data_IF_902676174690
#
_entry.id   IF_902676174690
#
_cell.length_a   1.000
_cell.length_b   1.000
_cell.length_c   1.000
_cell.angle_alpha   90.00
_cell.angle_beta   90.00
_cell.angle_gamma   90.00
#
_symmetry.space_group_name_H-M   'P 1'
#
loop_
_entity.id
_entity.type
_entity.pdbx_description
1 polymer ?
#
# COMPACT_ATOMS: atom_id res chain seq x y z
N UNK A 1 17.12 57.60 41.06
CA UNK A 1 17.17 56.04 41.49
C UNK A 1 19.03 55.42 40.83
N UNK A 2 19.39 55.15 41.35
CA UNK A 2 21.05 54.65 41.56
C UNK A 2 21.27 53.99 40.23
N UNK A 3 22.60 54.31 39.94
CA UNK A 3 22.83 53.79 38.24
C UNK A 3 23.01 52.36 38.55
N UNK A 4 23.30 51.59 39.67
CA UNK A 4 23.47 50.04 40.00
C UNK A 4 22.09 49.54 39.94
N UNK A 5 21.09 49.95 40.08
CA UNK A 5 19.82 49.92 40.38
C UNK A 5 19.35 49.68 38.44
N UNK A 6 19.19 50.67 38.06
CA UNK A 6 18.87 50.73 36.70
C UNK A 6 19.97 49.60 36.06
N UNK A 7 21.32 49.47 36.15
CA UNK A 7 22.29 47.98 35.56
C UNK A 7 21.54 46.69 35.93
N UNK A 8 21.67 46.69 36.92
CA UNK A 8 20.43 45.22 37.83
C UNK A 8 19.02 44.76 36.98
N UNK A 9 18.40 46.00 36.66
CA UNK A 9 17.00 45.54 36.20
C UNK A 9 17.18 45.38 34.99
N UNK A 10 18.19 46.25 33.95
CA UNK A 10 18.38 45.91 32.72
C UNK A 10 19.35 44.28 32.40
N UNK A 11 19.70 43.99 33.31
CA UNK A 11 20.73 42.74 33.49
C UNK A 11 19.60 41.89 33.36
N UNK A 12 18.58 41.76 34.50
CA UNK A 12 17.28 40.63 34.44
C UNK A 12 16.34 40.88 33.15
N UNK A 13 16.36 41.75 32.68
CA UNK A 13 14.98 42.07 31.60
C UNK A 13 15.72 41.37 30.22
N UNK A 14 17.49 41.23 30.67
CA UNK A 14 18.10 40.73 29.15
C UNK A 14 18.24 39.48 29.22
N UNK A 15 18.06 38.73 30.54
CA UNK A 15 18.42 37.23 30.85
C UNK A 15 16.60 37.02 30.63
N UNK A 16 15.64 37.32 31.14
CA UNK A 16 14.32 36.79 30.51
C UNK A 16 14.09 36.37 29.39
N UNK A 17 15.37 36.76 28.21
CA UNK A 17 14.80 36.39 26.65
C UNK A 17 15.59 35.51 26.65
N UNK A 18 15.27 34.27 26.95
CA UNK A 18 15.38 32.92 26.81
C UNK A 18 14.05 32.72 25.48
N UNK A 19 14.67 32.47 24.44
CA UNK A 19 14.16 31.70 23.02
C UNK A 19 12.99 30.38 23.91
N UNK A 20 11.71 31.15 24.19
CA UNK A 20 10.86 29.58 24.19
C UNK A 20 10.87 28.77 23.16
N UNK A 21 11.81 28.03 22.63
CA UNK A 21 11.79 27.38 21.38
C UNK A 21 10.73 26.35 21.74
N UNK A 22 9.68 26.39 20.95
CA UNK A 22 8.13 25.19 21.19
C UNK A 22 9.06 24.18 20.42
N UNK A 23 8.96 23.49 21.70
CA UNK A 23 10.00 21.86 21.55
C UNK A 23 9.01 21.36 20.01
N UNK A 24 10.07 20.97 19.13
CA UNK A 24 8.80 20.62 17.58
C UNK A 24 8.50 19.34 18.15
N UNK A 25 7.23 19.32 18.29
CA UNK A 25 6.53 18.11 18.09
C UNK A 25 7.57 17.03 17.17
N UNK A 26 8.02 15.85 17.90
CA UNK A 26 8.90 14.86 17.05
C UNK A 26 7.92 13.53 17.04
N UNK A 27 7.35 14.11 16.02
CA UNK A 27 6.28 12.89 14.97
C UNK A 27 6.82 11.62 14.38
N UNK A 28 6.83 10.00 14.81
CA UNK A 28 7.00 9.46 13.50
C UNK A 28 5.81 9.00 12.20
N UNK A 29 6.97 9.43 11.38
CA UNK A 29 5.69 9.00 9.93
C UNK A 29 5.59 8.21 9.86
N UNK A 30 4.35 7.47 9.39
CA UNK A 30 4.00 5.69 8.49
C UNK A 30 3.36 5.96 7.36
N UNK A 31 4.06 6.17 6.26
CA UNK A 31 3.61 6.68 4.94
C UNK A 31 2.56 5.16 4.83
N UNK A 32 1.33 5.29 4.23
CA UNK A 32 0.35 4.54 4.01
C UNK A 32 0.04 4.75 2.94
N UNK A 33 -0.12 4.14 1.89
CA UNK A 33 -0.96 4.50 0.47
C UNK A 33 -2.15 3.40 -0.32
N UNK A 34 -2.22 3.25 -1.11
CA UNK A 34 -3.07 2.62 -2.44
C UNK A 34 -2.80 2.68 -3.72
N UNK A 35 -2.56 1.61 -4.10
CA UNK A 35 -1.58 1.76 -5.28
C UNK A 35 -2.67 0.53 -6.38
N UNK A 36 -3.50 1.03 -7.21
CA UNK A 36 -3.85 -0.50 -8.17
C UNK A 36 -2.98 -0.62 -9.49
N UNK A 37 -2.49 -1.97 -9.18
CA UNK A 37 -1.39 -2.33 -10.46
C UNK A 37 -1.88 -2.42 -11.69
N UNK A 38 -3.32 -2.07 -12.06
CA UNK A 38 -3.16 -2.44 -13.66
C UNK A 38 -3.54 -3.67 -14.07
N UNK A 39 -3.82 -5.19 -13.37
CA UNK A 39 -3.62 -5.96 -14.08
C UNK A 39 -2.37 -6.18 -13.74
N UNK A 40 -1.76 -6.77 -12.66
CA UNK A 40 0.03 -7.45 -12.75
C UNK A 40 -1.08 -8.98 -12.22
N UNK A 41 -0.76 -9.43 -13.89
CA UNK A 41 -0.22 -11.05 -13.76
C UNK A 41 1.03 -11.45 -14.28
N UNK A 42 1.40 -12.74 -13.85
CA UNK A 42 2.23 -13.42 -14.55
C UNK A 42 1.94 -14.23 -15.89
N UNK A 43 2.78 -15.26 -16.38
CA UNK A 43 2.84 -15.81 -17.61
C UNK A 43 2.09 -17.13 -18.25
N UNK A 44 1.63 -17.48 -16.89
CA UNK A 44 1.53 -19.06 -16.61
C UNK A 44 -0.17 -19.19 -16.47
N UNK A 45 -0.31 -20.37 -17.25
CA UNK A 45 -2.36 -20.53 -17.52
C UNK A 45 -2.42 -21.29 -16.34
N UNK A 46 -3.44 -20.50 -15.28
CA UNK A 46 -4.13 -21.53 -14.36
C UNK A 46 -5.93 -21.08 -14.93
N UNK A 47 -5.93 -23.18 -15.35
CA UNK A 47 -6.97 -23.38 -15.66
C UNK A 47 -8.66 -22.85 -14.68
N UNK A 48 -8.24 -22.52 -13.86
CA UNK A 48 -9.25 -22.27 -12.84
C UNK A 48 -9.90 -20.81 -13.03
N UNK A 49 -9.08 -19.50 -13.91
CA UNK A 49 -9.79 -18.15 -13.72
C UNK A 49 -9.43 -18.09 -15.13
N UNK A 50 -10.02 -16.62 -15.51
CA UNK A 50 -10.43 -16.36 -17.37
C UNK A 50 -8.51 -15.53 -16.91
N UNK A 51 -7.56 -16.15 -17.49
CA UNK A 51 -6.41 -15.24 -17.71
C UNK A 51 -5.82 -15.11 -19.07
N UNK A 52 -6.46 -15.69 -19.99
CA UNK A 52 -6.12 -16.46 -21.17
C UNK A 52 -5.66 -14.56 -21.86
N UNK A 53 -5.76 -13.44 -21.55
CA UNK A 53 -5.19 -12.39 -22.10
C UNK A 53 -3.79 -12.07 -21.44
N UNK A 54 -3.22 -12.71 -20.18
CA UNK A 54 -1.89 -12.83 -20.27
C UNK A 54 -0.86 -13.62 -20.28
N UNK A 55 -1.28 -14.59 -21.62
CA UNK A 55 -0.98 -15.60 -22.12
C UNK A 55 0.22 -15.19 -23.07
N UNK A 56 1.42 -15.76 -23.28
CA UNK A 56 2.29 -15.22 -24.45
C UNK A 56 1.68 -15.80 -25.73
N UNK A 57 0.60 -16.25 -25.93
CA UNK A 57 0.15 -16.75 -26.90
C UNK A 57 -1.28 -15.89 -27.28
N UNK A 58 -1.72 -15.28 -26.24
CA UNK A 58 -2.96 -14.22 -26.45
C UNK A 58 -2.51 -13.11 -27.70
N UNK A 59 -3.49 -12.82 -28.26
CA UNK A 59 -3.39 -11.72 -28.48
C UNK A 59 -2.41 -10.54 -28.07
N UNK A 60 -2.76 -10.12 -26.97
CA UNK A 60 -2.00 -9.52 -26.54
C UNK A 60 -0.19 -9.53 -26.43
N UNK A 61 0.20 -10.84 -26.70
CA UNK A 61 1.37 -11.21 -26.67
C UNK A 61 2.51 -11.16 -25.24
N UNK A 62 1.68 -11.25 -23.99
CA UNK A 62 2.15 -11.12 -22.69
C UNK A 62 2.86 -11.86 -22.55
N UNK A 63 4.23 -11.52 -22.86
CA UNK A 63 5.39 -13.15 -22.39
C UNK A 63 6.15 -12.32 -21.25
N UNK A 64 7.25 -13.33 -20.65
CA UNK A 64 7.69 -12.78 -19.89
C UNK A 64 8.31 -11.31 -20.08
N UNK A 65 8.83 -10.66 -20.90
CA UNK A 65 9.37 -9.77 -21.45
C UNK A 65 8.75 -8.60 -20.61
N UNK A 66 7.06 -8.58 -21.36
CA UNK A 66 6.47 -7.80 -20.87
C UNK A 66 6.21 -7.69 -18.96
N UNK A 67 6.24 -9.00 -18.72
CA UNK A 67 6.05 -9.23 -17.18
C UNK A 67 7.06 -8.69 -16.48
N UNK A 68 7.99 -8.77 -16.76
CA UNK A 68 9.06 -7.83 -16.22
C UNK A 68 9.70 -6.69 -16.33
N UNK A 69 8.99 -6.27 -17.54
CA UNK A 69 9.24 -4.99 -17.52
C UNK A 69 8.09 -3.99 -16.89
N UNK A 70 6.84 -4.45 -16.36
CA UNK A 70 6.22 -3.91 -15.71
C UNK A 70 6.10 -4.08 -14.07
N UNK A 71 6.81 -5.31 -13.71
CA UNK A 71 7.54 -4.91 -12.65
C UNK A 71 8.34 -4.13 -11.74
N UNK A 72 9.50 -3.75 -13.50
CA UNK A 72 10.35 -2.96 -13.27
C UNK A 72 9.62 -1.53 -12.74
N UNK A 73 8.37 -1.30 -13.95
CA UNK A 73 8.02 0.31 -14.06
C UNK A 73 6.85 0.44 -12.49
N UNK A 74 6.50 -0.93 -11.85
CA UNK A 74 5.48 -0.39 -10.46
C UNK A 74 6.88 -0.60 -9.76
N UNK A 75 7.53 -0.82 -9.64
CA UNK A 75 8.73 -0.90 -8.37
C UNK A 75 9.10 0.35 -8.81
N UNK A 76 9.90 0.71 -9.75
CA UNK A 76 9.96 2.41 -9.78
C UNK A 76 9.09 3.55 -9.08
N UNK A 77 8.05 3.04 -8.97
CA UNK A 77 7.15 4.48 -9.03
C UNK A 77 6.94 3.88 -7.22
N UNK A 78 6.75 2.86 -6.66
CA UNK A 78 6.22 2.48 -5.60
C UNK A 78 7.87 2.62 -4.84
N UNK A 79 9.10 2.60 -5.24
CA UNK A 79 10.37 3.19 -4.99
C UNK A 79 10.46 4.15 -4.46
N UNK A 80 9.04 5.54 -4.86
CA UNK A 80 9.59 6.67 -4.97
C UNK A 80 8.56 7.64 -3.70
N UNK A 81 7.71 6.10 -3.43
CA UNK A 81 6.01 6.73 -2.73
C UNK A 81 6.77 7.29 -1.06
N UNK A 82 6.75 7.90 -0.91
CA UNK A 82 6.71 9.17 0.36
C UNK A 82 8.37 9.22 0.93
N UNK A 83 9.16 9.05 -0.08
CA UNK A 83 10.53 8.70 0.24
C UNK A 83 11.31 10.40 0.67
N UNK A 84 10.34 11.29 0.07
CA UNK A 84 10.87 12.62 0.87
C UNK A 84 10.06 13.08 1.82
N UNK A 85 9.54 12.11 2.81
CA UNK A 85 9.02 12.30 3.90
C UNK A 85 10.04 11.20 4.98
N UNK A 86 9.86 10.18 4.26
CA UNK A 86 10.52 8.50 4.88
C UNK A 86 11.65 8.23 3.58
N UNK A 87 12.62 8.06 4.25
CA UNK A 87 13.33 7.74 3.49
C UNK A 87 13.21 6.02 3.25
N UNK A 88 12.59 5.11 4.35
CA UNK A 88 12.26 3.82 4.01
C UNK A 88 10.91 3.67 2.93
N UNK A 89 10.70 4.54 3.06
CA UNK A 89 9.00 4.95 1.93
C UNK A 89 7.53 4.17 2.37
N UNK A 90 6.95 3.49 2.09
CA UNK A 90 5.65 2.75 2.23
C UNK A 90 5.85 2.20 3.84
N UNK A 91 5.77 2.06 4.85
CA UNK A 91 4.87 1.04 5.98
C UNK A 91 3.93 0.15 5.36
N UNK A 92 3.00 1.05 4.97
CA UNK A 92 1.49 -0.22 4.02
C UNK A 92 1.61 0.26 3.05
N UNK A 93 0.91 -0.26 1.70
CA UNK A 93 0.71 0.02 0.75
C UNK A 93 -0.28 -1.30 0.39
N UNK A 94 -1.98 -0.70 0.65
CA UNK A 94 -2.76 -1.56 -0.50
C UNK A 94 -2.80 -1.58 -2.22
N UNK A 95 -3.12 -2.69 -2.50
CA UNK A 95 -3.01 -2.71 -4.02
C UNK A 95 -3.74 -3.58 -4.61
N UNK A 96 -4.22 -3.69 -6.02
CA UNK A 96 -5.35 -3.78 -6.82
C UNK A 96 -5.15 -4.79 -7.71
N UNK A 97 -5.79 -5.26 -8.39
CA UNK A 97 -5.82 -5.98 -9.41
C UNK A 97 -4.38 -6.63 -9.97
N UNK A 98 -4.27 -7.81 -8.14
CA UNK A 98 -3.13 -8.72 -8.68
C UNK A 98 -3.65 -9.98 -8.94
N UNK A 99 -3.33 -10.94 -9.58
CA UNK A 99 -3.40 -12.05 -10.06
C UNK A 99 -3.33 -13.09 -8.96
N UNK A 100 -2.25 -12.90 -8.13
CA UNK A 100 -1.74 -14.28 -7.46
C UNK A 100 -0.70 -13.38 -6.33
N UNK A 101 -0.30 -14.62 -5.08
CA UNK A 101 0.75 -13.77 -4.65
C UNK A 101 2.14 -14.08 -4.75
N UNK A 102 2.10 -14.54 -5.78
CA UNK A 102 3.82 -14.78 -6.86
C UNK A 102 4.13 -13.55 -7.28
N UNK A 103 3.13 -13.03 -7.96
CA UNK A 103 3.42 -11.86 -8.76
C UNK A 103 3.89 -10.25 -7.95
N UNK A 104 3.73 -10.60 -6.56
CA UNK A 104 3.71 -9.35 -5.36
C UNK A 104 4.80 -9.78 -4.67
N UNK A 105 4.85 -11.20 -4.70
CA UNK A 105 6.24 -11.62 -4.44
C UNK A 105 7.52 -11.12 -5.12
N UNK A 106 7.37 -11.62 -6.43
CA UNK A 106 8.38 -11.24 -7.68
C UNK A 106 8.17 -9.25 -7.06
N UNK A 107 7.79 -8.86 -7.13
CA UNK A 107 7.47 -7.35 -7.43
C UNK A 107 8.19 -6.63 -5.87
N UNK A 108 8.12 -7.44 -5.15
CA UNK A 108 9.01 -7.29 -3.68
C UNK A 108 10.62 -7.26 -4.08
N UNK A 109 10.83 -8.48 -4.74
CA UNK A 109 12.23 -8.89 -4.97
C UNK A 109 13.03 -8.13 -6.40
N UNK A 110 12.33 -7.31 -6.39
CA UNK A 110 12.69 -6.33 -7.86
C UNK A 110 14.15 -5.27 -7.24
N UNK A 111 14.72 -5.15 -8.01
CA UNK A 111 15.93 -4.30 -7.44
C UNK A 111 15.95 -2.99 -6.51
N UNK A 112 14.84 -2.32 -6.74
CA UNK A 112 14.13 -1.57 -6.12
C UNK A 112 13.73 -1.47 -5.40
N UNK A 113 13.16 -3.09 -4.60
CA UNK A 113 12.66 -2.61 -3.36
C UNK A 113 12.89 -3.78 -2.49
N UNK A 114 13.57 -4.80 -3.08
CA UNK A 114 14.33 -6.04 -2.51
C UNK A 114 15.04 -5.45 -1.11
N UNK A 115 15.44 -4.28 -0.63
CA UNK A 115 16.48 -3.70 0.51
C UNK A 115 15.36 -3.30 1.11
N UNK A 116 14.25 -2.80 0.81
CA UNK A 116 13.09 -2.44 2.17
C UNK A 116 12.91 -3.87 2.73
N UNK A 117 12.68 -5.15 2.35
CA UNK A 117 11.95 -6.25 2.68
C UNK A 117 10.50 -6.47 2.90
N UNK A 118 10.18 -5.99 2.29
CA UNK A 118 8.58 -5.85 2.02
C UNK A 118 8.03 -7.35 2.21
N UNK A 119 6.90 -7.11 2.79
CA UNK A 119 6.28 -8.62 3.49
C UNK A 119 4.72 -8.64 1.96
N UNK A 120 4.09 -9.72 1.90
CA UNK A 120 2.98 -9.63 1.44
C UNK A 120 1.95 -10.39 1.93
N UNK A 121 0.75 -9.40 2.25
CA UNK A 121 -0.71 -10.38 2.31
C UNK A 121 -1.08 -10.69 1.67
N UNK A 122 -2.17 -11.56 1.56
CA UNK A 122 -3.00 -12.07 -0.10
C UNK A 122 -3.68 -12.89 0.35
N UNK A 123 -4.63 -12.91 -0.27
CA UNK A 123 -5.58 -14.10 -0.05
C UNK A 123 -6.22 -14.15 -2.06
N UNK A 124 -6.29 -15.46 -2.27
CA UNK A 124 -7.25 -15.43 -3.56
C UNK A 124 -9.12 -15.26 -3.42
N UNK A 125 -9.21 -14.92 -4.44
CA UNK A 125 -11.02 -14.02 -4.20
C UNK A 125 -11.48 -15.07 -4.71
N UNK A 126 -13.37 -14.93 -5.05
CA UNK A 126 -14.03 -15.81 -6.15
C UNK A 126 -14.10 -14.98 -7.52
N UNK A 127 -13.53 -13.95 -7.61
CA UNK A 127 -13.38 -13.24 -9.12
C UNK A 127 -13.06 -14.04 -10.25
N UNK A 128 -13.87 -14.36 -10.95
CA UNK A 128 -13.23 -15.23 -12.09
C UNK A 128 -12.44 -14.84 -12.79
N UNK A 129 -12.19 -13.67 -13.09
CA UNK A 129 -10.93 -13.33 -13.68
C UNK A 129 -9.65 -13.74 -13.24
N UNK A 130 -9.71 -14.29 -11.97
CA UNK A 130 -8.37 -13.63 -10.86
C UNK A 130 -8.20 -12.38 -10.41
N UNK A 131 -8.58 -11.59 -10.09
CA UNK A 131 -8.10 -10.48 -10.20
C UNK A 131 -8.57 -10.22 -8.27
N UNK A 132 -7.30 -10.26 -7.66
CA UNK A 132 -7.26 -9.66 -6.12
C UNK A 132 -7.26 -8.52 -5.74
N UNK A 133 -7.56 -8.26 -4.43
CA UNK A 133 -6.54 -7.46 -3.71
C UNK A 133 -5.58 -7.63 -2.47
N UNK A 134 -4.55 -6.93 -2.06
CA UNK A 134 -3.15 -7.43 -1.49
C UNK A 134 -3.01 -6.31 -0.45
N UNK A 135 -1.96 -6.53 0.48
CA UNK A 135 -1.15 -5.91 0.95
C UNK A 135 0.34 -6.11 1.08
N UNK A 136 1.49 -4.60 0.62
CA UNK A 136 2.43 -4.99 0.95
C UNK A 136 3.14 -4.12 2.20
N UNK A 137 3.69 -4.43 3.56
CA UNK A 137 4.01 -3.94 4.40
C UNK A 137 5.25 -4.11 4.54
N UNK A 138 5.81 -3.08 5.42
CA UNK A 138 7.45 -2.90 5.90
C UNK A 138 7.33 -3.51 7.26
N UNK A 139 8.34 -4.78 7.51
CA UNK A 139 8.12 -5.13 9.04
C UNK A 139 9.07 -4.51 9.92
N UNK A 140 9.48 -3.02 9.52
CA UNK A 140 9.97 -2.01 10.35
C UNK A 140 9.18 -1.24 11.21
N UNK A 141 7.98 -1.52 10.43
CA UNK A 141 7.01 -0.32 11.29
C UNK A 141 5.50 -1.69 11.32
N UNK A 142 5.34 -2.38 10.71
CA UNK A 142 3.73 -3.03 10.84
C UNK A 142 3.97 -4.55 10.81
N UNK A 143 3.46 -5.32 12.26
CA UNK A 143 3.56 -6.64 12.45
C UNK A 143 2.07 -7.22 12.53
N UNK A 144 1.91 -7.43 11.39
CA UNK A 144 0.94 -8.69 11.52
C UNK A 144 0.31 -9.20 12.66
N UNK A 145 -0.88 -9.60 12.79
CA UNK A 145 -1.23 -10.02 14.33
C UNK A 145 -2.42 -11.22 13.60
N UNK A 146 -2.92 -11.15 12.61
CA UNK A 146 -4.50 -11.97 12.05
C UNK A 146 -4.28 -11.09 10.52
N UNK A 147 -5.27 -11.76 10.08
CA UNK A 147 -5.92 -11.52 8.61
C UNK A 147 -6.98 -12.59 7.92
N UNK A 148 -7.90 -11.69 7.27
CA UNK A 148 -8.54 -12.81 6.60
C UNK A 148 -9.31 -12.01 5.19
N UNK A 149 -9.57 -12.98 4.27
CA UNK A 149 -10.67 -12.29 3.31
C UNK A 149 -11.97 -12.25 4.01
N UNK A 150 -12.39 -11.17 3.43
CA UNK A 150 -13.84 -10.82 3.88
C UNK A 150 -14.68 -10.65 2.61
N UNK A 151 -15.75 -12.07 2.34
CA UNK A 151 -16.31 -12.35 1.37
C UNK A 151 -17.79 -10.93 1.79
N UNK A 152 -17.63 -9.93 0.26
CA UNK A 152 -19.24 -9.34 0.65
C UNK A 152 -20.14 -9.53 -0.57
N UNK A 153 -21.24 -10.32 -0.74
CA UNK A 153 -22.38 -10.27 -1.34
C UNK A 153 -22.98 -8.89 -1.53
N UNK A 154 -22.54 -8.77 -3.02
CA UNK A 154 -23.10 -7.39 -3.54
C UNK A 154 -24.56 -7.46 -4.11
N UNK A 155 -25.88 -6.77 -4.22
CA UNK A 155 -27.25 -6.57 -4.45
C UNK A 155 -27.20 -6.99 -5.56
N UNK A 156 -28.50 -7.92 -5.54
CA UNK A 156 -28.45 -8.71 -6.58
C UNK A 156 -28.83 -8.05 -8.13
N UNK A 157 -28.69 -8.49 -9.22
CA UNK A 157 -29.44 -7.84 -11.07
C UNK A 157 -28.66 -8.50 -11.90
N UNK A 158 -27.35 -9.07 -11.37
CA UNK A 158 -26.34 -9.68 -12.82
C UNK A 158 -25.48 -11.29 -11.99
N UNK A 159 -25.66 -11.90 -13.05
CA UNK A 159 -25.07 -13.51 -12.38
C UNK A 159 -23.35 -13.36 -11.75
N UNK A 160 -22.84 -11.63 -12.20
CA UNK A 160 -21.69 -11.47 -11.61
C UNK A 160 -21.47 -11.09 -10.51
N UNK A 161 -22.47 -10.97 -9.95
CA UNK A 161 -22.82 -10.20 -8.33
C UNK A 161 -21.97 -11.37 -7.46
N UNK A 162 -21.52 -12.54 -8.07
CA UNK A 162 -21.52 -13.38 -6.29
C UNK A 162 -19.79 -13.71 -6.98
N UNK A 163 -19.45 -13.34 -7.59
CA UNK A 163 -17.79 -13.35 -8.22
C UNK A 163 -17.37 -12.36 -8.75
N UNK A 164 -16.87 -11.83 -7.30
CA UNK A 164 -16.83 -10.57 -6.91
C UNK A 164 -15.70 -10.40 -6.06
N UNK A 165 -14.37 -9.71 -6.09
CA UNK A 165 -13.18 -9.50 -5.37
C UNK A 165 -13.85 -9.59 -4.00
N UNK A 166 -13.03 -10.35 -2.95
CA UNK A 166 -13.31 -10.10 -1.43
C UNK A 166 -12.72 -8.73 -0.75
N UNK A 167 -12.67 -8.22 0.23
CA UNK A 167 -11.81 -7.50 0.77
C UNK A 167 -10.69 -8.38 1.85
N UNK A 168 -9.90 -7.69 1.61
CA UNK A 168 -8.86 -8.17 2.37
C UNK A 168 -8.67 -7.69 3.98
N UNK A 169 -9.01 -8.09 4.77
CA UNK A 169 -8.90 -7.34 6.30
C UNK A 169 -7.21 -8.09 6.85
N UNK A 170 -6.66 -7.11 7.21
CA UNK A 170 -5.66 -7.64 8.16
C UNK A 170 -5.63 -6.61 9.51
N UNK A 171 -5.15 -7.14 10.65
CA UNK A 171 -4.97 -6.81 11.93
C UNK A 171 -3.45 -7.14 12.32
N UNK A 172 -2.96 -5.78 12.73
CA UNK A 172 -1.57 -5.64 12.98
C UNK A 172 -1.38 -4.62 14.03
N UNK A 173 0.00 -4.68 14.40
CA UNK A 173 0.79 -3.41 15.21
C UNK A 173 1.60 -2.73 14.50
N UNK A 174 1.02 -1.46 14.18
CA UNK A 174 1.43 0.02 13.29
C UNK A 174 2.35 0.76 14.25
N UNK A 175 3.72 1.05 14.42
CA UNK A 175 4.18 1.46 15.32
C UNK A 175 4.05 1.49 17.01
N UNK A 176 3.72 0.27 17.49
CA UNK A 176 2.93 -0.06 18.81
C UNK A 176 1.93 -0.15 18.80
N UNK A 177 0.81 0.57 18.08
CA UNK A 177 -0.78 0.66 17.89
C UNK A 177 -1.26 -0.26 17.38
N UNK A 178 -2.57 -0.84 17.65
CA UNK A 178 -3.71 -1.84 17.08
C UNK A 178 -3.58 -1.03 15.99
N UNK A 179 -3.74 -1.41 14.68
CA UNK A 179 -4.26 -0.98 13.49
C UNK A 179 -5.28 -2.01 12.98
N UNK A 180 -6.45 -1.67 11.91
CA UNK A 180 -7.00 -2.48 11.47
C UNK A 180 -7.18 -1.91 10.27
N UNK A 181 -6.55 -2.98 8.95
CA UNK A 181 -6.69 -2.24 7.51
C UNK A 181 -7.57 -3.41 6.54
N UNK A 182 -8.66 -2.15 5.73
CA UNK A 182 -9.27 -3.06 5.10
C UNK A 182 -8.62 -2.38 3.39
N UNK A 183 -8.45 -3.54 2.54
CA UNK A 183 -8.20 -3.14 1.42
C UNK A 183 -9.16 -3.88 0.73
N UNK A 184 -10.31 -2.92 -0.56
CA UNK A 184 -11.22 -3.45 -0.90
C UNK A 184 -10.76 -2.75 -2.57
N UNK A 185 -11.38 -3.50 -3.82
CA UNK A 185 -11.17 -3.09 -5.18
C UNK A 185 -12.63 -3.28 -5.10
N UNK A 186 -13.35 -2.38 -5.75
CA UNK A 186 -14.92 -2.66 -6.32
C UNK A 186 -15.06 -2.96 -7.51
N UNK A 187 -16.11 -3.43 -7.68
CA UNK A 187 -16.49 -3.71 -9.41
C UNK A 187 -16.96 -2.32 -10.42
N UNK A 188 -16.32 -2.46 -11.40
CA UNK A 188 -16.65 -0.60 -11.97
C UNK A 188 -17.88 -1.25 -12.26
N UNK A 189 -18.53 0.43 -12.75
CA UNK A 189 -20.11 0.21 -13.27
C UNK A 189 -20.14 -0.13 -14.90
N UNK A 190 -19.84 -1.45 -15.16
CA UNK A 190 -19.83 -1.97 -15.92
C UNK A 190 -21.61 -1.55 -17.34
N UNK A 191 -21.89 -0.71 -17.69
CA UNK A 191 -23.04 -0.50 -17.92
C UNK A 191 -23.54 0.84 -17.30
N UNK A 192 -23.23 1.94 -17.04
CA UNK A 192 -23.37 3.10 -16.98
C UNK A 192 -24.38 3.37 -15.92
N UNK A 193 -25.06 4.65 -14.96
CA UNK A 193 -25.83 5.14 -14.46
C UNK A 193 -26.99 4.45 -14.00
N UNK A 194 -27.92 3.78 -15.29
CA UNK A 194 -29.11 3.45 -15.54
C UNK A 194 -29.56 1.85 -14.82
N UNK A 195 -29.23 1.62 -13.79
CA UNK A 195 -29.66 0.25 -12.70
C UNK A 195 -30.18 0.68 -11.52
#
# INVERSE_FOLDING_TARGET
MNKLFIAALALIMAASFQSVSAQKQQYKVSIVGFYNLENLFDTIDNPHINDEEFLPNSPRQYNTRIYFDKLGRLSDVISQIGTDINPDGVALLGVAEVENDTVLHDLVRTSKLKDRNLKVCHYDSPDARGVDVGMLYNPKYFTVISSAPLYVQLPGGAKDAYFTRDILYVKGLLDGDTTHVFVNHWPSRSGGEER
#
